data_IF_494293115227
#
_entry.id   IF_494293115227
#
_cell.length_a   1.000
_cell.length_b   1.000
_cell.length_c   1.000
_cell.angle_alpha   90.00
_cell.angle_beta   90.00
_cell.angle_gamma   90.00
#
_symmetry.space_group_name_H-M   'P 1'
#
loop_
_entity.id
_entity.type
_entity.pdbx_description
1 polymer ?
#
# COMPACT_ATOMS: atom_id res chain seq x y z
N UNK A 1 -2.91 -14.51 9.40
CA UNK A 1 -1.15 -14.17 9.14
C UNK A 1 -1.78 -13.19 8.34
N UNK A 2 -0.22 -12.78 8.21
CA UNK A 2 0.19 -11.89 7.46
C UNK A 2 0.73 -12.04 5.69
N UNK A 3 0.91 -13.21 5.20
CA UNK A 3 1.12 -13.99 4.13
C UNK A 3 0.00 -13.34 2.79
N UNK A 4 -1.30 -13.18 3.45
CA UNK A 4 -2.37 -12.99 2.53
C UNK A 4 -2.37 -11.21 2.45
N UNK A 5 -2.03 -10.80 3.39
CA UNK A 5 -1.83 -9.02 3.13
C UNK A 5 -0.45 -9.25 2.54
N UNK A 6 0.34 -9.49 2.56
CA UNK A 6 1.77 -9.33 1.78
C UNK A 6 1.53 -9.21 0.60
N UNK A 7 1.01 -10.60 0.06
CA UNK A 7 0.36 -10.26 -1.21
C UNK A 7 -0.43 -9.65 -2.12
N UNK A 8 -1.34 -9.06 -1.12
CA UNK A 8 -2.47 -8.37 -1.31
C UNK A 8 -1.36 -6.71 -1.86
N UNK A 9 -0.70 -6.32 -0.72
CA UNK A 9 -0.05 -5.35 -0.58
C UNK A 9 1.07 -5.11 -2.31
N UNK A 10 1.79 -5.93 -2.58
CA UNK A 10 2.27 -6.44 -3.86
C UNK A 10 1.56 -6.44 -5.00
N UNK A 11 0.22 -6.97 -5.08
CA UNK A 11 -0.61 -6.57 -6.24
C UNK A 11 -0.80 -5.15 -6.24
N UNK A 12 -1.25 -5.12 -5.21
CA UNK A 12 -1.80 -3.70 -4.87
C UNK A 12 -1.06 -2.41 -5.72
N UNK A 13 0.57 -2.56 -5.40
CA UNK A 13 1.69 -1.34 -5.84
C UNK A 13 1.69 -1.71 -6.96
N UNK A 14 1.65 -2.86 -7.83
CA UNK A 14 1.57 -2.88 -8.70
C UNK A 14 0.74 -2.73 -9.70
N UNK A 15 -0.26 -2.93 -9.39
CA UNK A 15 -1.70 -1.97 -10.32
C UNK A 15 -1.74 -1.00 -10.20
N UNK A 16 -1.50 0.31 -8.86
CA UNK A 16 -2.13 1.52 -8.26
C UNK A 16 -0.68 2.51 -8.06
N UNK A 17 0.77 1.57 -8.02
CA UNK A 17 1.58 3.03 -7.93
C UNK A 17 2.11 2.82 -8.74
N UNK A 18 2.89 3.66 -9.61
CA UNK A 18 2.76 4.45 -10.68
C UNK A 18 4.44 5.80 -10.43
N UNK A 19 4.88 5.28 -11.30
CA UNK A 19 5.99 6.64 -11.12
C UNK A 19 5.35 7.89 -11.67
N UNK A 20 4.53 8.27 -10.82
CA UNK A 20 3.94 9.70 -10.87
C UNK A 20 4.36 10.18 -9.46
N UNK A 21 4.57 12.00 -9.95
CA UNK A 21 5.01 12.59 -8.50
C UNK A 21 3.94 12.97 -8.04
N UNK A 22 2.53 12.88 -8.73
CA UNK A 22 1.03 12.64 -8.01
C UNK A 22 1.09 12.08 -6.89
N UNK A 23 1.62 11.03 -7.21
CA UNK A 23 1.37 9.99 -5.81
C UNK A 23 1.23 10.25 -4.80
N UNK A 24 2.46 10.73 -4.60
CA UNK A 24 3.55 11.37 -3.27
C UNK A 24 2.03 12.45 -2.61
N UNK A 25 2.17 13.01 -3.15
CA UNK A 25 1.07 14.29 -3.14
C UNK A 25 -0.20 13.85 -2.54
N UNK A 26 -0.59 12.76 -3.21
CA UNK A 26 -1.76 11.69 -2.59
C UNK A 26 -1.73 10.76 -1.54
N UNK A 27 -0.59 10.35 -0.96
CA UNK A 27 -0.23 9.40 -0.25
C UNK A 27 -1.28 9.17 0.79
N UNK A 28 -2.08 9.97 1.46
CA UNK A 28 -3.11 9.68 2.24
C UNK A 28 -4.27 9.04 1.49
N UNK A 29 -3.95 9.29 0.32
CA UNK A 29 -5.44 8.86 -0.41
C UNK A 29 -5.28 7.89 -0.84
N UNK A 30 -4.11 7.38 -1.36
CA UNK A 30 -3.60 6.17 -1.24
C UNK A 30 -3.61 5.42 -0.63
N UNK A 31 -3.50 5.66 0.79
CA UNK A 31 -3.43 4.58 1.63
C UNK A 31 -5.20 4.25 2.37
N UNK A 32 -5.37 5.65 2.18
CA UNK A 32 -7.15 5.28 2.57
C UNK A 32 -7.93 4.03 1.74
N UNK A 33 -7.61 4.24 -0.05
CA UNK A 33 -7.97 3.12 -0.77
C UNK A 33 -7.21 2.35 -0.79
N UNK A 34 -5.88 2.10 -0.44
CA UNK A 34 -5.54 0.52 -0.41
C UNK A 34 -6.14 -0.48 1.18
N UNK A 35 -6.42 0.42 1.94
CA UNK A 35 -7.42 -0.25 3.39
C UNK A 35 -8.47 -0.55 2.91
N UNK A 36 -9.35 0.15 2.12
CA UNK A 36 -10.39 0.47 1.36
C UNK A 36 -10.21 -1.01 0.69
N UNK A 37 -9.26 -1.44 -0.48
CA UNK A 37 -9.99 -2.16 -1.36
C UNK A 37 -9.37 -3.56 -0.18
N UNK A 38 -8.76 -3.75 0.59
CA UNK A 38 -8.38 -4.58 1.35
C UNK A 38 -9.26 -5.43 2.48
N UNK A 39 -9.94 -3.74 2.97
CA UNK A 39 -11.19 -4.40 3.70
C UNK A 39 -12.05 -5.43 2.89
N UNK A 40 -12.06 -5.09 1.67
CA UNK A 40 -13.13 -5.93 0.80
C UNK A 40 -12.69 -7.39 0.44
N UNK A 41 -11.57 -7.17 0.18
CA UNK A 41 -10.88 -8.98 0.83
C UNK A 41 -10.48 -9.29 2.31
N UNK A 42 -11.77 -8.64 3.28
CA UNK A 42 -11.22 -9.56 4.70
C UNK A 42 -9.72 -9.24 4.86
N UNK A 43 -9.16 -8.27 4.98
CA UNK A 43 -7.53 -7.86 5.31
C UNK A 43 -8.20 -6.99 5.89
N UNK A 44 -7.43 -6.48 7.30
CA UNK A 44 -7.77 -5.83 8.29
C UNK A 44 -6.85 -4.38 8.30
N UNK A 45 -7.14 -3.37 8.75
CA UNK A 45 -5.79 -2.25 8.54
C UNK A 45 -4.43 -2.34 9.75
N UNK A 46 -5.04 -3.31 10.31
CA UNK A 46 -3.29 -3.71 11.67
C UNK A 46 -2.46 -4.69 10.43
N UNK A 47 -3.60 -5.68 10.14
CA UNK A 47 -2.71 -6.93 9.19
C UNK A 47 -1.94 -6.20 7.75
N UNK A 48 -2.42 -5.18 7.07
CA UNK A 48 -1.45 -4.70 6.06
C UNK A 48 -0.55 -3.42 6.57
N UNK A 49 -0.81 -2.83 7.70
CA UNK A 49 0.36 -2.66 8.76
C UNK A 49 1.62 -3.22 9.16
N UNK A 50 0.86 -4.32 9.35
CA UNK A 50 1.75 -5.68 10.13
C UNK A 50 2.87 -6.16 8.92
N UNK A 51 2.07 -5.98 7.46
CA UNK A 51 3.14 -6.47 6.10
C UNK A 51 3.21 -5.95 5.76
N UNK A 52 3.22 -4.85 6.24
CA UNK A 52 4.35 -3.45 5.58
C UNK A 52 5.18 -2.85 6.43
N UNK A 53 5.37 -3.78 6.91
CA UNK A 53 6.86 -3.71 8.06
C UNK A 53 6.29 -2.50 9.69
N UNK A 54 5.25 -2.02 9.80
CA UNK A 54 4.86 -1.47 11.00
C UNK A 54 3.88 -0.09 10.61
N UNK A 55 3.75 0.37 9.65
CA UNK A 55 3.67 1.53 8.87
C UNK A 55 3.11 1.29 7.11
N UNK A 56 1.81 1.44 6.87
CA UNK A 56 1.63 1.21 5.70
C UNK A 56 1.81 3.11 4.85
N UNK A 57 1.54 3.55 5.46
CA UNK A 57 1.99 4.54 4.35
C UNK A 57 3.61 4.68 4.14
N UNK A 58 4.08 4.39 5.16
CA UNK A 58 5.33 4.83 5.02
C UNK A 58 6.09 3.32 3.82
N UNK A 59 5.69 2.10 3.48
CA UNK A 59 5.70 1.65 2.89
C UNK A 59 5.57 1.97 1.54
N UNK A 60 4.07 2.43 1.08
CA UNK A 60 3.46 2.75 -0.02
C UNK A 60 4.56 4.00 -0.61
N UNK A 61 4.65 5.13 0.26
CA UNK A 61 6.32 6.27 0.02
C UNK A 61 7.52 5.72 -0.73
N UNK A 62 8.11 4.67 0.45
CA UNK A 62 9.09 3.87 0.05
C UNK A 62 9.15 3.52 -1.86
N UNK A 63 7.93 2.97 -1.41
CA UNK A 63 7.54 2.43 -3.07
C UNK A 63 7.21 2.71 -4.07
N UNK A 64 6.50 4.19 -4.01
CA UNK A 64 6.34 5.61 -5.06
C UNK A 64 7.91 6.02 -5.67
N UNK A 65 8.78 6.19 -3.96
CA UNK A 65 9.78 6.90 -4.21
C UNK A 65 10.73 6.13 -5.17
N UNK A 66 11.35 4.32 -5.33
CA UNK A 66 11.86 3.78 -5.72
C UNK A 66 11.07 3.27 -6.63
N UNK A 67 9.82 3.31 -7.80
CA UNK A 67 9.24 3.16 -8.74
C UNK A 67 9.59 4.82 -9.96
N UNK A 68 9.74 5.71 -8.93
CA UNK A 68 10.36 6.70 -9.62
C UNK A 68 11.31 6.81 -9.90
N UNK A 69 12.64 6.46 -9.62
CA UNK A 69 14.01 6.15 -10.64
C UNK A 69 13.73 5.21 -11.61
#
# INVERSE_FOLDING_TARGET
MAEIAIQFLERWRQAHVYAELRALEQLDETVAECVGAAAEDDISADDLENAAGGSLKEYLRTAIINTSE
#
